data_IF_884150391331
#
_entry.id   IF_884150391331
#
_cell.length_a   1.000
_cell.length_b   1.000
_cell.length_c   1.000
_cell.angle_alpha   90.00
_cell.angle_beta   90.00
_cell.angle_gamma   90.00
#
_symmetry.space_group_name_H-M   'P 1'
#
loop_
_entity.id
_entity.type
_entity.pdbx_description
1 polymer ?
#
# COMPACT_ATOMS: atom_id res chain seq x y z
N UNK A 1 -6.61 -26.14 -17.73
CA UNK A 1 -7.00 -25.39 -18.33
C UNK A 1 -7.76 -24.35 -17.64
N UNK A 2 -9.02 -24.26 -17.18
CA UNK A 2 -9.39 -23.37 -16.17
C UNK A 2 -8.87 -22.28 -15.25
N UNK A 3 -8.21 -23.23 -14.09
CA UNK A 3 -7.63 -22.67 -13.00
C UNK A 3 -6.67 -21.78 -13.64
N UNK A 4 -5.19 -22.28 -14.23
CA UNK A 4 -4.42 -20.92 -15.30
C UNK A 4 -5.28 -19.73 -15.65
N UNK A 5 -6.19 -20.08 -16.92
CA UNK A 5 -6.78 -18.81 -17.37
C UNK A 5 -7.37 -17.46 -15.88
N UNK A 6 -8.02 -18.52 -14.85
CA UNK A 6 -8.34 -17.64 -14.18
C UNK A 6 -7.35 -17.14 -13.21
N UNK A 7 -6.52 -17.59 -13.19
CA UNK A 7 -4.75 -17.16 -12.15
C UNK A 7 -4.41 -16.15 -13.25
N UNK A 8 -4.06 -16.37 -14.43
CA UNK A 8 -3.77 -15.19 -15.02
C UNK A 8 -4.62 -14.47 -15.59
N UNK A 9 -6.06 -13.85 -15.40
CA UNK A 9 -5.99 -12.75 -15.25
C UNK A 9 -6.33 -11.93 -13.69
N UNK A 10 -5.46 -12.56 -13.46
CA UNK A 10 -5.38 -11.67 -11.87
C UNK A 10 -3.95 -10.33 -12.01
N UNK A 11 -3.39 -10.19 -13.02
CA UNK A 11 -2.82 -9.02 -13.59
C UNK A 11 -4.32 -8.00 -14.32
N UNK A 12 -4.84 -7.10 -14.00
CA UNK A 12 -5.39 -6.21 -13.68
C UNK A 12 -4.40 -4.84 -14.30
N UNK A 13 -5.12 -4.21 -15.24
CA UNK A 13 -4.88 -3.51 -16.83
C UNK A 13 -4.22 -2.38 -16.05
N UNK A 14 -4.46 -1.55 -14.91
CA UNK A 14 -3.98 -0.47 -14.35
C UNK A 14 -2.71 0.18 -14.44
N UNK A 15 -1.77 -0.83 -14.56
CA UNK A 15 -0.41 -0.42 -14.49
C UNK A 15 0.47 -0.21 -13.37
N UNK A 16 1.73 -0.08 -13.29
CA UNK A 16 2.74 -0.30 -11.89
C UNK A 16 2.83 1.89 -11.91
N UNK A 17 2.60 2.14 -11.32
CA UNK A 17 3.10 4.37 -10.93
C UNK A 17 3.66 3.99 -9.81
N UNK A 18 5.02 4.28 -9.45
CA UNK A 18 6.16 4.31 -8.54
C UNK A 18 5.95 3.53 -7.77
N UNK A 19 6.26 2.43 -8.65
CA UNK A 19 6.54 0.98 -8.17
C UNK A 19 5.16 0.13 -7.82
N UNK A 20 3.80 0.75 -7.61
CA UNK A 20 2.52 0.58 -7.15
C UNK A 20 1.68 -0.28 -7.64
N UNK A 21 1.27 -1.45 -7.64
CA UNK A 21 0.32 -1.87 -8.81
C UNK A 21 -0.94 -1.62 -7.94
N UNK A 22 -1.71 -0.56 -9.03
CA UNK A 22 -2.80 -0.23 -8.59
C UNK A 22 -4.06 -1.18 -9.16
N UNK A 23 -5.35 -1.59 -8.37
CA UNK A 23 -6.29 -2.49 -8.98
C UNK A 23 -7.50 -1.96 -9.01
N UNK A 24 -8.20 -1.50 -9.87
CA UNK A 24 -8.87 -0.27 -9.42
C UNK A 24 -10.39 -1.46 -10.25
N UNK A 25 -10.32 -1.95 -10.59
CA UNK A 25 -11.39 -2.70 -11.52
C UNK A 25 -12.02 -4.39 -10.72
N UNK A 26 -11.50 -4.47 -9.87
CA UNK A 26 -11.71 -6.12 -8.79
C UNK A 26 -13.01 -6.00 -8.46
N UNK A 27 -13.53 -4.84 -8.06
CA UNK A 27 -14.67 -4.24 -7.79
C UNK A 27 -15.94 -4.74 -8.48
N UNK A 28 -15.66 -4.26 -9.57
CA UNK A 28 -16.14 -4.05 -10.83
C UNK A 28 -16.30 -5.03 -12.38
N UNK A 29 -16.94 -6.17 -12.34
CA UNK A 29 -16.73 -6.59 -13.35
C UNK A 29 -17.77 -6.95 -14.11
N UNK A 30 -18.98 -6.42 -14.19
CA UNK A 30 -20.18 -6.73 -14.94
C UNK A 30 -20.47 -7.90 -15.58
N UNK A 31 -20.58 -8.17 -16.68
CA UNK A 31 -20.64 -9.37 -17.30
C UNK A 31 -18.90 -9.96 -17.82
N UNK A 32 -18.15 -9.49 -17.23
CA UNK A 32 -16.54 -10.15 -17.48
C UNK A 32 -16.30 -11.56 -16.47
N UNK A 33 -17.04 -12.10 -17.19
CA UNK A 33 -17.05 -13.94 -16.27
C UNK A 33 -15.60 -14.17 -15.41
N UNK A 34 -14.53 -13.98 -16.86
CA UNK A 34 -13.42 -14.55 -16.12
C UNK A 34 -12.83 -13.62 -15.33
N UNK A 35 -13.15 -12.11 -14.95
CA UNK A 35 -12.98 -11.56 -13.52
C UNK A 35 -13.11 -11.73 -12.52
N UNK A 36 -14.77 -11.78 -12.97
CA UNK A 36 -15.56 -12.67 -11.61
C UNK A 36 -15.17 -13.59 -11.28
N UNK A 37 -14.76 -14.69 -11.99
CA UNK A 37 -13.94 -15.67 -11.21
C UNK A 37 -12.83 -16.06 -10.74
N UNK A 38 -11.85 -14.81 -11.27
CA UNK A 38 -10.81 -14.75 -10.57
C UNK A 38 -11.16 -14.24 -9.01
N UNK A 39 -11.77 -13.01 -9.04
CA UNK A 39 -12.50 -12.81 -7.61
C UNK A 39 -13.10 -13.81 -6.68
N UNK A 40 -13.69 -14.35 -7.55
CA UNK A 40 -14.23 -15.90 -6.21
C UNK A 40 -13.15 -16.25 -5.99
N UNK A 41 -12.06 -16.30 -6.26
CA UNK A 41 -10.95 -17.34 -6.42
C UNK A 41 -10.16 -17.04 -5.69
N UNK A 42 -9.80 -15.90 -5.80
CA UNK A 42 -8.59 -14.87 -5.09
C UNK A 42 -8.80 -13.60 -4.45
N UNK A 43 -10.18 -13.23 -4.70
CA UNK A 43 -10.28 -11.86 -4.11
C UNK A 43 -11.78 -11.80 -3.20
N UNK A 44 -11.91 -12.99 -2.52
CA UNK A 44 -13.59 -13.23 -2.98
C UNK A 44 -14.07 -12.13 -1.74
N UNK A 45 -15.29 -10.78 -1.90
CA UNK A 45 -15.38 -9.90 -1.31
C UNK A 45 -15.10 -8.94 -1.75
N UNK A 46 -13.87 -8.37 -2.99
CA UNK A 46 -13.78 -7.83 -3.50
C UNK A 46 -14.74 -6.59 -3.16
N UNK A 47 -14.04 -4.96 -2.31
CA UNK A 47 -15.06 -3.62 -2.58
C UNK A 47 -14.88 -2.76 -4.10
N UNK A 48 -15.98 -2.35 -4.60
CA UNK A 48 -15.59 -1.14 -5.54
C UNK A 48 -14.19 -0.42 -4.84
N UNK A 49 -13.97 0.18 -5.96
CA UNK A 49 -12.90 1.08 -5.87
C UNK A 49 -13.03 2.89 -5.08
N UNK A 50 -14.21 2.91 -5.26
CA UNK A 50 -15.18 3.66 -4.73
C UNK A 50 -15.18 3.56 -2.87
N UNK A 51 -14.95 2.25 -2.73
CA UNK A 51 -15.45 1.93 -1.24
C UNK A 51 -13.66 1.78 -0.65
N UNK A 52 -13.23 0.96 -1.39
CA UNK A 52 -11.55 0.41 -0.95
C UNK A 52 -10.48 0.29 -2.10
N UNK A 53 -9.31 0.63 -2.26
CA UNK A 53 -8.36 0.60 -3.22
C UNK A 53 -7.19 -0.11 -2.26
N UNK A 54 -6.55 -1.43 -3.00
CA UNK A 54 -5.56 -1.41 -1.89
C UNK A 54 -4.02 -1.54 -2.97
N UNK A 55 -3.62 -0.30 -3.36
CA UNK A 55 -2.06 -0.44 -3.82
C UNK A 55 -1.12 -1.09 -3.33
N UNK A 56 -0.29 -2.48 -4.39
CA UNK A 56 0.77 -2.98 -3.84
C UNK A 56 2.01 -2.97 -4.39
N UNK A 57 3.04 -2.97 -3.68
CA UNK A 57 4.48 -2.85 -3.61
C UNK A 57 4.45 -3.53 -4.57
N UNK A 58 5.39 -3.51 -5.92
CA UNK A 58 5.72 -4.32 -7.13
C UNK A 58 7.41 -5.17 -6.67
N UNK A 59 7.81 -4.75 -5.61
CA UNK A 59 9.37 -5.32 -5.16
C UNK A 59 9.36 -6.12 -4.42
N UNK A 60 10.23 -6.70 -3.84
CA UNK A 60 10.21 -7.44 -2.78
C UNK A 60 11.35 -6.31 -2.24
N UNK A 61 11.58 -6.16 -0.71
CA UNK A 61 12.42 -5.60 -0.44
C UNK A 61 12.55 -6.59 1.13
N UNK A 62 14.45 -6.00 1.27
CA UNK A 62 15.17 -6.49 2.33
C UNK A 62 15.30 -6.04 3.13
N UNK A 63 15.28 -6.58 4.92
CA UNK A 63 15.11 -5.99 6.00
C UNK A 63 16.74 -5.63 6.32
N UNK A 64 18.06 -5.58 5.73
CA UNK A 64 18.76 -4.77 5.41
C UNK A 64 19.04 -3.36 4.85
N UNK A 65 17.67 -3.10 4.25
CA UNK A 65 17.84 -1.69 3.32
C UNK A 65 17.05 -1.03 4.71
N UNK A 66 17.46 0.33 4.04
CA UNK A 66 16.38 1.69 4.97
C UNK A 66 15.63 2.47 3.88
N UNK A 67 14.29 2.24 3.69
CA UNK A 67 13.74 2.76 2.97
C UNK A 67 12.71 3.94 3.35
N UNK A 68 12.52 4.87 2.48
CA UNK A 68 11.67 5.95 3.21
C UNK A 68 10.32 6.29 2.11
N UNK A 69 8.87 6.59 2.84
CA UNK A 69 8.04 7.07 1.66
C UNK A 69 7.62 8.36 2.34
N UNK A 70 8.25 9.43 1.40
CA UNK A 70 8.04 10.43 1.30
C UNK A 70 6.43 11.24 0.82
N UNK A 71 5.74 11.63 1.92
CA UNK A 71 4.71 12.49 1.49
C UNK A 71 4.82 13.75 1.05
N UNK A 72 4.60 14.62 0.24
CA UNK A 72 4.73 16.06 -0.20
C UNK A 72 4.08 17.08 0.95
N UNK A 73 4.07 18.07 1.40
CA UNK A 73 3.28 18.73 2.19
C UNK A 73 1.74 18.46 1.81
N UNK A 74 0.81 18.20 2.40
CA UNK A 74 -0.66 18.25 1.62
C UNK A 74 -1.12 17.20 0.55
N UNK A 75 0.35 16.11 0.68
CA UNK A 75 -0.19 14.83 -0.51
C UNK A 75 -0.05 13.66 0.37
N UNK A 76 -0.79 13.33 1.44
CA UNK A 76 -1.15 12.35 2.07
C UNK A 76 -2.43 11.71 1.02
N UNK A 77 -2.48 10.58 1.38
CA UNK A 77 -3.38 9.86 0.94
C UNK A 77 -5.16 10.61 0.71
N UNK A 78 -5.31 11.05 -0.58
CA UNK A 78 -7.21 11.59 -0.36
C UNK A 78 -7.97 10.92 -0.62
N UNK A 79 -8.63 10.30 1.01
CA UNK A 79 -9.68 9.22 1.38
C UNK A 79 -10.45 10.39 2.24
N UNK A 80 -11.83 9.90 2.30
CA UNK A 80 -12.51 10.48 3.00
C UNK A 80 -13.25 9.92 4.68
N UNK A 81 -12.13 8.42 4.72
CA UNK A 81 -12.09 7.59 5.84
C UNK A 81 -10.80 7.90 6.65
N UNK A 82 -10.07 6.49 6.25
CA UNK A 82 -9.18 6.42 6.48
C UNK A 82 -7.90 5.74 5.81
N UNK A 83 -6.45 5.88 5.58
CA UNK A 83 -6.09 5.02 4.90
C UNK A 83 -4.74 4.29 6.07
N UNK A 84 -4.13 2.87 5.50
CA UNK A 84 -3.00 2.57 6.43
C UNK A 84 -1.85 1.94 4.80
N UNK A 85 -0.94 2.35 5.74
CA UNK A 85 0.89 1.21 5.49
C UNK A 85 1.04 0.28 5.86
N UNK A 86 0.77 -1.16 5.52
CA UNK A 86 1.11 -2.44 6.48
C UNK A 86 2.06 -2.89 5.53
N UNK A 87 3.19 -3.77 6.57
CA UNK A 87 3.92 -4.32 6.25
C UNK A 87 3.62 -5.70 6.36
N UNK A 88 4.01 -6.72 5.75
CA UNK A 88 3.66 -8.12 5.58
C UNK A 88 5.73 -8.66 5.01
N UNK A 89 5.60 -9.88 5.76
CA UNK A 89 7.12 -10.64 5.36
C UNK A 89 7.29 -11.41 4.12
N UNK A 90 8.27 -12.35 3.93
CA UNK A 90 8.37 -12.71 2.96
C UNK A 90 7.29 -13.99 3.18
N UNK A 91 6.66 -14.38 3.91
CA UNK A 91 5.52 -15.78 3.78
C UNK A 91 3.93 -15.02 3.58
N UNK A 92 4.26 -13.73 3.49
CA UNK A 92 2.63 -13.17 3.74
C UNK A 92 2.16 -12.27 5.00
N UNK A 93 2.49 -12.61 6.11
CA UNK A 93 2.36 -12.72 7.45
C UNK A 93 2.66 -11.15 7.94
N UNK A 94 1.92 -10.54 9.33
CA UNK A 94 2.80 -9.93 10.11
C UNK A 94 3.53 -10.06 10.62
N UNK A 95 4.48 -8.93 11.11
CA UNK A 95 5.77 -9.18 11.81
C UNK A 95 5.98 -7.92 12.93
N UNK A 96 5.90 -9.62 14.35
CA UNK A 96 6.34 -9.13 15.32
C UNK A 96 7.09 -8.10 15.62
N UNK A 97 6.84 -7.11 16.54
CA UNK A 97 8.30 -6.06 16.86
C UNK A 97 8.19 -5.53 17.97
N UNK A 98 9.19 -4.86 18.54
CA UNK A 98 9.03 -4.11 19.70
C UNK A 98 8.02 -2.80 19.70
N UNK A 99 7.03 -2.18 19.10
CA UNK A 99 6.02 -1.33 19.15
C UNK A 99 5.02 -2.01 18.67
N UNK A 100 4.96 -3.57 18.66
CA UNK A 100 3.52 -4.03 17.92
C UNK A 100 2.95 -3.23 17.16
N UNK A 101 3.87 -3.00 16.27
CA UNK A 101 3.34 -1.83 15.07
C UNK A 101 3.47 -2.64 13.86
N UNK A 102 2.34 -3.34 12.98
CA UNK A 102 3.03 -4.01 11.31
C UNK A 102 1.85 -2.69 10.58
N UNK A 103 1.51 -1.30 11.20
CA UNK A 103 1.05 -0.60 10.17
C UNK A 103 0.85 0.90 10.64
N UNK A 104 1.08 1.85 9.72
CA UNK A 104 1.52 3.02 9.59
C UNK A 104 0.17 3.49 8.97
N UNK A 105 -0.83 5.08 9.51
CA UNK A 105 -1.77 5.34 9.13
C UNK A 105 -2.67 6.66 9.61
N UNK A 106 -3.89 7.05 9.06
CA UNK A 106 -4.63 7.95 9.58
C UNK A 106 -4.52 8.12 11.00
N UNK A 107 -4.71 6.74 11.62
CA UNK A 107 -4.96 7.39 13.26
C UNK A 107 -3.76 7.22 13.94
N UNK A 108 -2.73 7.21 13.20
CA UNK A 108 -1.33 7.39 14.13
C UNK A 108 -0.96 8.95 14.31
N UNK A 109 0.16 8.95 15.38
CA UNK A 109 0.67 10.16 15.64
C UNK A 109 1.97 10.50 14.58
N UNK A 110 1.27 10.66 13.59
CA UNK A 110 2.35 10.90 12.74
C UNK A 110 3.04 12.37 12.72
N UNK A 111 4.61 12.42 13.19
CA UNK A 111 5.24 13.83 13.06
C UNK A 111 5.55 14.37 11.44
N UNK A 112 4.85 15.30 10.85
CA UNK A 112 5.59 15.84 9.59
C UNK A 112 6.99 16.68 9.89
N UNK A 113 7.46 16.70 9.04
CA UNK A 113 8.84 17.65 9.15
C UNK A 113 8.26 19.29 9.27
N UNK A 114 9.79 20.18 9.27
CA UNK A 114 9.78 21.58 9.02
C UNK A 114 8.97 21.48 7.86
N UNK A 115 8.88 21.50 6.54
CA UNK A 115 7.97 21.51 5.43
C UNK A 115 7.33 20.83 5.39
N UNK A 116 6.53 20.64 6.22
CA UNK A 116 4.79 19.80 6.60
C UNK A 116 4.93 18.82 6.07
N UNK A 117 6.00 17.92 5.19
CA UNK A 117 6.29 16.84 4.60
C UNK A 117 5.92 15.35 5.53
N UNK A 118 5.51 14.66 5.37
CA UNK A 118 5.61 13.14 6.17
C UNK A 118 6.29 12.14 5.82
N UNK A 119 7.43 11.65 6.33
CA UNK A 119 8.13 10.59 5.74
C UNK A 119 8.01 9.53 6.82
N UNK A 120 7.67 8.54 5.86
CA UNK A 120 7.19 7.04 6.60
C UNK A 120 8.82 6.37 6.07
N UNK A 121 9.55 5.71 7.46
CA UNK A 121 10.76 5.11 7.49
C UNK A 121 10.29 3.82 7.95
N UNK A 122 10.86 2.65 6.58
CA UNK A 122 10.87 1.47 6.62
C UNK A 122 12.12 0.22 6.72
N UNK A 123 12.36 -0.05 8.25
CA UNK A 123 13.81 -0.45 8.14
C UNK A 123 13.62 -1.38 9.52
N UNK A 124 14.55 -2.35 9.89
CA UNK A 124 14.79 -3.36 10.92
C UNK A 124 15.22 -1.98 12.06
N UNK A 125 16.44 -1.55 12.30
CA UNK A 125 16.64 -0.98 13.11
C UNK A 125 16.23 0.53 13.62
N UNK A 126 15.95 0.75 14.42
CA UNK A 126 14.80 2.30 14.62
C UNK A 126 15.73 3.19 14.18
N UNK A 127 15.06 4.18 13.32
CA UNK A 127 16.33 5.12 12.43
C UNK A 127 16.41 6.64 13.60
N UNK A 128 16.03 6.18 14.96
CA UNK A 128 16.26 6.98 16.29
C UNK A 128 15.15 7.69 16.74
N UNK A 129 15.04 7.81 18.31
CA UNK A 129 13.83 8.47 18.65
C UNK A 129 13.02 9.31 18.17
N UNK A 130 13.52 10.00 17.70
CA UNK A 130 12.99 11.37 16.56
C UNK A 130 12.05 10.62 15.88
N UNK A 131 11.94 10.08 14.94
CA UNK A 131 11.70 9.36 13.51
C UNK A 131 10.67 8.34 14.02
N UNK A 132 10.60 7.80 15.41
CA UNK A 132 9.95 6.34 15.98
C UNK A 132 8.23 6.65 15.39
N UNK A 133 7.78 8.15 15.60
CA UNK A 133 6.75 7.96 15.00
C UNK A 133 5.92 7.39 13.97
N UNK A 134 7.05 8.09 12.88
CA UNK A 134 7.00 7.75 11.59
C UNK A 134 7.40 6.14 11.23
N UNK A 135 8.21 5.65 12.09
CA UNK A 135 8.28 4.42 11.66
C UNK A 135 7.81 3.29 11.60
N UNK A 136 8.09 2.26 10.61
CA UNK A 136 7.37 1.40 10.53
C UNK A 136 8.42 0.11 10.67
N UNK A 137 8.58 -1.07 12.16
CA UNK A 137 9.69 -1.94 12.16
C UNK A 137 9.19 -3.16 11.21
N UNK A 138 10.67 -2.81 10.12
CA UNK A 138 10.59 -4.24 8.99
C UNK A 138 11.41 -5.44 9.71
N UNK A 139 10.93 -6.67 9.14
CA UNK A 139 11.83 -7.89 9.55
C UNK A 139 13.53 -8.23 9.00
N UNK A 140 14.34 -8.85 9.41
CA UNK A 140 15.54 -8.85 8.82
C UNK A 140 15.20 -9.52 7.35
N UNK A 141 14.90 -10.62 7.56
CA UNK A 141 14.13 -11.09 5.86
C UNK A 141 13.49 -10.28 4.89
N UNK A 142 12.95 -10.35 3.53
CA UNK A 142 12.56 -9.68 3.03
C UNK A 142 11.27 -9.66 3.36
N UNK A 143 10.40 -8.17 3.12
CA UNK A 143 9.47 -7.95 3.00
C UNK A 143 8.33 -7.23 1.65
N UNK A 144 6.96 -7.09 1.55
CA UNK A 144 6.30 -6.56 0.92
C UNK A 144 5.16 -5.34 1.92
N UNK A 145 4.97 -4.40 0.91
CA UNK A 145 3.96 -3.10 1.41
C UNK A 145 2.77 -3.05 0.54
N UNK A 146 1.45 -3.21 1.49
CA UNK A 146 0.43 -2.93 1.02
C UNK A 146 -0.51 -1.88 1.84
N UNK A 147 -0.53 -0.56 0.71
CA UNK A 147 -1.52 0.46 1.11
C UNK A 147 -2.89 -0.25 1.07
N UNK A 148 -3.74 0.40 2.10
CA UNK A 148 -5.28 0.53 2.25
C UNK A 148 -6.09 1.23 2.16
N UNK A 149 -6.57 2.26 1.20
CA UNK A 149 -7.37 3.31 1.25
C UNK A 149 -8.93 3.21 0.93
N UNK A 150 -8.99 3.78 2.25
CA UNK A 150 -10.70 3.45 2.60
C UNK A 150 -11.82 4.73 2.24
N UNK A 151 -12.49 4.18 1.26
CA UNK A 151 -13.25 5.69 0.77
C UNK A 151 -12.55 6.89 0.13
N UNK A 152 -12.00 6.68 -0.87
CA UNK A 152 -11.11 7.53 -1.75
C UNK A 152 -11.70 8.58 -2.16
N UNK A 153 -11.58 9.57 -2.03
CA UNK A 153 -12.46 11.10 -3.09
C UNK A 153 -12.55 10.82 -4.19
N UNK A 154 -13.69 11.37 -4.43
CA UNK A 154 -14.38 11.19 -6.04
C UNK A 154 -13.53 12.27 -6.86
N UNK A 155 -13.53 13.42 -6.36
CA UNK A 155 -12.94 14.82 -7.03
C UNK A 155 -10.72 14.89 -6.45
N UNK A 156 -10.38 15.30 -7.65
CA UNK A 156 -9.32 15.54 -7.88
C UNK A 156 -8.46 16.17 -6.48
N UNK A 157 -7.45 15.76 -5.86
CA UNK A 157 -6.32 14.79 -6.17
C UNK A 157 -6.95 13.27 -5.69
N UNK A 158 -7.38 12.38 -6.53
CA UNK A 158 -7.82 11.03 -6.20
C UNK A 158 -6.89 9.54 -6.81
N UNK A 159 -6.61 9.11 -6.13
CA UNK A 159 -6.57 7.65 -6.84
C UNK A 159 -7.43 6.88 -7.87
N UNK A 160 -8.72 7.37 -8.03
CA UNK A 160 -9.67 6.94 -8.53
C UNK A 160 -9.48 7.50 -10.40
N UNK A 161 -9.01 8.52 -10.52
CA UNK A 161 -8.82 9.73 -12.10
C UNK A 161 -7.54 9.61 -11.76
N UNK A 162 -6.56 8.70 -10.89
CA UNK A 162 -4.82 8.84 -10.88
C UNK A 162 -4.67 10.13 -11.09
N UNK A 163 -4.89 11.06 -10.28
CA UNK A 163 -4.36 12.69 -10.23
C UNK A 163 -4.00 12.61 -8.75
N UNK A 164 -3.57 11.22 -8.19
CA UNK A 164 -2.87 10.74 -6.99
C UNK A 164 -2.54 9.76 -7.02
N UNK A 165 -0.99 9.00 -6.57
CA UNK A 165 -0.73 7.74 -6.47
C UNK A 165 0.19 7.98 -5.40
N UNK A 166 0.43 6.79 -4.63
CA UNK A 166 1.42 7.04 -3.91
C UNK A 166 2.79 7.11 -4.30
N UNK A 167 3.62 8.04 -3.73
CA UNK A 167 4.85 8.39 -3.84
C UNK A 167 6.12 6.73 -3.96
N UNK A 168 7.14 6.56 -4.31
CA UNK A 168 7.92 5.59 -4.47
C UNK A 168 8.55 5.42 -3.65
N UNK A 169 8.67 3.98 -3.10
CA UNK A 169 9.45 3.68 -2.16
C UNK A 169 11.21 4.02 -2.53
N UNK A 170 11.63 4.54 -1.95
CA UNK A 170 13.00 5.05 -2.28
C UNK A 170 14.05 4.36 -1.22
N UNK A 171 15.03 3.76 -1.32
CA UNK A 171 16.36 3.35 -0.92
C UNK A 171 16.73 4.74 0.03
N UNK A 172 16.85 4.57 1.20
CA UNK A 172 17.67 5.71 1.51
C UNK A 172 19.07 5.76 1.77
N UNK A 173 20.02 6.68 1.05
CA UNK A 173 21.54 6.47 0.94
C UNK A 173 22.14 7.10 2.96
#
# INVERSE_FOLDING_TARGET
LGLARIAARATSTTGVVNGWAMNLDLGTYGTDYERRAYVAYAALGANLPQDAVYPLSQGWYSGEGHYVLRFPKDGLPPVNAFWSLTLYDGDGYLVENPLNRSSLGTRDALKPGEDGSVTIYVQHESPGPDKEANWLPAPQGTFTLTFRLYWPKTAPPSILDSTWAPPEIELAK
#
